data_IF_649762514203
#
_entry.id   IF_649762514203
#
_cell.length_a   1.000
_cell.length_b   1.000
_cell.length_c   1.000
_cell.angle_alpha   90.00
_cell.angle_beta   90.00
_cell.angle_gamma   90.00
#
_symmetry.space_group_name_H-M   'P 1'
#
loop_
_entity.id
_entity.type
_entity.pdbx_description
1 polymer ?
#
# COMPACT_ATOMS: atom_id res chain seq x y z
N UNK A 1 1.89 7.36 -21.11
CA UNK A 1 0.92 7.82 -19.03
C UNK A 1 -0.62 6.40 -19.36
N UNK A 2 -0.41 5.66 -18.32
CA UNK A 2 -1.13 4.03 -18.20
C UNK A 2 -2.57 5.12 -17.63
N UNK A 3 -3.49 5.48 -18.14
CA UNK A 3 -4.43 6.84 -17.35
C UNK A 3 -5.53 5.33 -17.41
N UNK A 4 -5.93 5.05 -16.33
CA UNK A 4 -6.95 3.95 -15.93
C UNK A 4 -8.59 5.09 -15.00
N UNK A 5 -9.36 5.52 -15.83
CA UNK A 5 -10.51 6.08 -15.42
C UNK A 5 -10.84 5.75 -13.78
N UNK A 6 -11.61 4.60 -14.07
CA UNK A 6 -11.95 4.42 -12.62
C UNK A 6 -11.43 4.08 -11.17
N UNK A 7 -10.08 3.65 -11.20
CA UNK A 7 -9.21 3.74 -10.52
C UNK A 7 -9.12 5.25 -9.71
N UNK A 8 -9.37 6.07 -10.39
CA UNK A 8 -9.09 7.14 -10.19
C UNK A 8 -10.57 7.59 -9.25
N UNK A 9 -11.86 7.37 -9.25
CA UNK A 9 -13.02 7.79 -8.50
C UNK A 9 -12.75 6.81 -6.61
N UNK A 10 -12.16 5.70 -7.23
CA UNK A 10 -12.28 4.86 -5.99
C UNK A 10 -11.28 5.85 -5.01
N UNK A 11 -10.04 6.02 -5.42
CA UNK A 11 -9.12 6.58 -5.11
C UNK A 11 -9.04 7.48 -4.47
N UNK A 12 -9.91 8.50 -4.99
CA UNK A 12 -10.32 10.26 -4.88
C UNK A 12 -10.81 10.31 -3.46
N UNK A 13 -11.52 9.73 -2.86
CA UNK A 13 -12.42 9.35 -1.53
C UNK A 13 -10.69 9.16 -0.40
N UNK A 14 -9.52 8.91 -0.63
CA UNK A 14 -8.01 8.98 -0.33
C UNK A 14 -7.28 10.17 -0.44
N UNK A 15 -8.14 11.08 -0.10
CA UNK A 15 -7.01 12.32 -0.34
C UNK A 15 -6.48 12.91 0.88
N UNK A 16 -4.52 12.35 0.56
CA UNK A 16 -3.83 12.04 2.15
C UNK A 16 -3.41 13.62 1.98
N UNK A 17 -3.79 14.38 1.36
CA UNK A 17 -3.57 16.04 2.19
C UNK A 17 -5.27 16.55 2.71
N UNK A 18 -6.39 15.99 2.02
CA UNK A 18 -7.75 16.71 2.65
C UNK A 18 -7.44 15.76 3.81
N UNK A 19 -7.03 14.39 4.66
CA UNK A 19 -6.91 14.01 5.73
C UNK A 19 -6.18 14.29 6.61
N UNK A 20 -5.18 14.70 6.31
CA UNK A 20 -4.26 15.44 7.24
C UNK A 20 -4.41 16.91 7.38
N UNK A 21 -5.30 17.88 6.95
CA UNK A 21 -5.89 18.85 7.09
C UNK A 21 -6.87 18.61 7.84
N UNK A 22 -7.98 18.23 7.84
CA UNK A 22 -9.51 17.44 8.45
C UNK A 22 -8.37 17.52 10.33
N UNK A 23 -7.35 16.12 10.32
CA UNK A 23 -7.21 15.99 11.24
C UNK A 23 -5.97 17.19 12.07
N UNK A 24 -5.99 18.29 11.32
CA UNK A 24 -5.12 19.51 11.44
C UNK A 24 -6.21 20.43 12.45
N UNK A 25 -6.97 20.06 11.71
CA UNK A 25 -8.09 21.56 11.85
C UNK A 25 -9.04 21.09 13.45
N UNK A 26 -8.70 19.85 13.88
CA UNK A 26 -9.43 19.28 14.85
C UNK A 26 -8.38 19.74 16.17
N UNK A 27 -7.04 19.85 15.83
CA UNK A 27 -5.60 20.53 16.43
C UNK A 27 -5.37 21.79 16.66
N UNK A 28 -5.66 22.35 17.55
CA UNK A 28 -5.72 24.14 17.49
C UNK A 28 -3.86 23.87 17.76
N UNK A 29 -3.22 23.27 18.54
CA UNK A 29 -1.97 23.01 18.53
C UNK A 29 -0.57 22.75 17.11
N UNK A 30 -1.13 22.55 16.35
CA UNK A 30 -0.96 22.27 15.03
C UNK A 30 -1.30 22.39 14.06
N UNK A 31 -2.08 23.79 14.21
CA UNK A 31 -2.86 24.81 13.33
C UNK A 31 -1.64 25.58 12.01
N UNK A 32 -0.87 26.23 13.43
CA UNK A 32 0.57 27.15 12.77
C UNK A 32 1.32 26.55 11.92
N UNK A 33 1.77 25.26 12.67
CA UNK A 33 2.70 24.24 11.99
C UNK A 33 2.53 23.76 10.65
N UNK A 34 1.23 23.36 10.77
CA UNK A 34 0.72 23.08 9.35
C UNK A 34 0.33 23.91 8.58
N UNK A 35 0.05 25.29 8.51
CA UNK A 35 -0.02 26.38 8.02
C UNK A 35 1.52 26.49 7.14
N UNK A 36 2.10 26.40 8.32
CA UNK A 36 3.75 26.69 7.86
C UNK A 36 4.36 25.81 6.79
N UNK A 37 4.01 24.57 7.36
CA UNK A 37 3.88 23.54 5.98
C UNK A 37 3.19 23.43 4.71
N UNK A 38 1.93 23.68 5.03
CA UNK A 38 1.46 23.98 3.48
C UNK A 38 1.91 24.99 2.37
N UNK A 39 2.38 26.26 3.47
CA UNK A 39 2.85 27.56 2.50
C UNK A 39 4.03 27.42 2.43
N UNK A 40 5.14 26.25 2.84
CA UNK A 40 6.46 26.09 2.61
C UNK A 40 6.60 24.67 1.42
N UNK A 41 5.55 24.24 1.48
CA UNK A 41 5.65 22.67 0.81
C UNK A 41 6.54 21.42 1.98
N UNK A 42 6.27 20.51 2.16
CA UNK A 42 6.58 19.43 3.21
C UNK A 42 8.25 19.56 3.05
N UNK A 43 8.73 20.06 1.94
CA UNK A 43 10.22 19.75 1.32
C UNK A 43 10.80 20.45 2.62
N UNK A 44 10.76 21.21 3.47
CA UNK A 44 11.43 22.02 4.29
C UNK A 44 11.47 21.46 5.86
N UNK A 45 10.41 20.15 6.01
CA UNK A 45 10.94 19.21 6.96
C UNK A 45 12.13 18.03 7.32
N UNK A 46 12.74 19.04 8.22
CA UNK A 46 13.57 18.00 8.58
C UNK A 46 13.34 16.74 9.08
N UNK A 47 14.16 15.15 9.37
CA UNK A 47 13.52 14.15 9.65
C UNK A 47 12.55 14.60 11.04
N UNK A 48 13.78 15.48 12.13
CA UNK A 48 13.06 15.59 13.31
C UNK A 48 12.07 15.98 13.60
N UNK A 49 11.34 16.89 12.49
CA UNK A 49 9.83 17.93 12.63
C UNK A 49 9.14 16.63 12.22
N UNK A 50 9.14 16.13 11.19
CA UNK A 50 8.68 14.77 10.59
C UNK A 50 8.08 13.82 11.50
N UNK A 51 9.45 13.84 12.63
CA UNK A 51 9.24 12.59 13.87
C UNK A 51 8.29 13.34 14.77
N UNK A 52 8.43 14.58 15.32
CA UNK A 52 7.52 14.92 16.20
C UNK A 52 6.09 14.57 15.49
N UNK A 53 5.53 15.70 14.37
CA UNK A 53 4.60 15.16 13.58
C UNK A 53 3.93 14.32 13.85
N UNK A 54 4.70 13.09 13.54
CA UNK A 54 4.13 11.45 14.27
C UNK A 54 4.15 11.05 15.24
N UNK A 55 4.38 11.67 16.46
CA UNK A 55 4.61 11.48 17.36
C UNK A 55 3.16 11.54 18.49
N UNK A 56 2.50 12.58 17.50
CA UNK A 56 0.62 12.78 18.16
C UNK A 56 -0.07 11.45 18.27
N UNK A 57 0.19 11.21 19.30
CA UNK A 57 -0.61 9.63 19.33
C UNK A 57 -1.94 9.70 18.37
N UNK A 58 -2.80 10.78 19.03
CA UNK A 58 -3.81 10.57 18.61
C UNK A 58 -3.89 10.41 16.49
N UNK A 59 -2.99 11.43 16.31
CA UNK A 59 -3.21 11.86 14.79
C UNK A 59 -2.63 10.18 14.41
N UNK A 60 -1.72 9.16 14.66
CA UNK A 60 -1.52 8.32 14.14
C UNK A 60 -2.48 7.27 13.93
N UNK A 61 -3.15 7.31 15.21
CA UNK A 61 -4.06 6.18 15.63
C UNK A 61 -5.43 6.43 14.56
N UNK A 62 -5.59 7.56 14.10
CA UNK A 62 -6.58 8.36 13.26
C UNK A 62 -6.40 7.59 11.91
N UNK A 63 -4.97 8.12 11.67
CA UNK A 63 -4.42 7.99 10.08
C UNK A 63 -4.57 5.94 9.94
N UNK A 64 -3.89 5.61 11.00
CA UNK A 64 -3.56 4.28 10.74
C UNK A 64 -5.35 3.68 10.73
N UNK A 65 -6.07 3.41 11.54
CA UNK A 65 -7.30 3.52 11.23
C UNK A 65 -7.76 3.92 9.88
N UNK A 66 -7.93 4.98 9.62
CA UNK A 66 -8.05 5.27 7.75
C UNK A 66 -7.74 4.08 7.19
N UNK A 67 -6.45 3.77 7.08
CA UNK A 67 -5.42 3.00 5.77
C UNK A 67 -5.88 1.95 6.29
N UNK A 68 -6.14 1.17 7.72
CA UNK A 68 -6.35 -0.43 7.40
C UNK A 68 -8.09 -0.15 6.87
N UNK A 69 -8.89 0.88 7.21
CA UNK A 69 -10.44 0.54 6.97
C UNK A 69 -10.07 0.68 5.04
N UNK A 70 -9.01 1.05 4.63
CA UNK A 70 -9.49 1.33 3.04
C UNK A 70 -8.68 0.24 2.48
N UNK A 71 -7.38 -0.37 3.06
CA UNK A 71 -7.12 -1.49 2.47
C UNK A 71 -7.99 -3.01 3.03
N UNK A 72 -8.72 -2.78 3.89
CA UNK A 72 -9.76 -3.43 4.02
C UNK A 72 -10.96 -3.74 3.18
N UNK A 73 -11.17 -3.02 2.44
CA UNK A 73 -12.06 -2.02 1.50
C UNK A 73 -11.82 -3.11 0.13
N UNK A 74 -10.33 -2.05 -0.15
CA UNK A 74 -9.66 -3.33 -1.30
C UNK A 74 -9.82 -4.65 -1.44
N UNK A 75 -9.50 -5.55 -0.37
CA UNK A 75 -9.29 -6.53 -0.12
C UNK A 75 -10.31 -7.25 -0.39
N UNK A 76 -11.80 -7.00 0.38
CA UNK A 76 -12.69 -7.46 0.82
C UNK A 76 -13.79 -7.32 -0.53
N UNK A 77 -13.84 -5.90 -0.70
CA UNK A 77 -15.26 -5.81 -1.59
C UNK A 77 -14.29 -5.12 -3.36
N UNK A 78 -13.40 -5.20 -3.68
CA UNK A 78 -12.48 -5.18 -4.97
C UNK A 78 -11.37 -6.26 -5.30
N UNK A 79 -11.40 -6.02 -6.88
CA UNK A 79 -10.40 -6.92 -7.67
C UNK A 79 -9.99 -5.80 -8.53
N UNK A 80 -8.64 -6.24 -8.71
CA UNK A 80 -7.61 -5.45 -10.04
C UNK A 80 -8.04 -5.76 -11.10
N UNK A 81 -8.50 -5.21 -12.05
CA UNK A 81 -8.09 -6.29 -13.68
C UNK A 81 -7.25 -4.99 -13.75
N UNK A 82 -6.16 -6.15 -14.66
CA UNK A 82 -5.00 -5.69 -15.56
C UNK A 82 -4.87 -6.81 -16.88
N UNK A 83 -5.33 -5.55 -17.82
CA UNK A 83 -5.25 -5.98 -19.52
C UNK A 83 -6.14 -7.15 -19.52
N UNK A 84 -7.26 -7.45 -19.06
CA UNK A 84 -8.62 -8.26 -18.93
C UNK A 84 -8.36 -9.30 -17.76
N UNK A 85 -7.19 -9.45 -16.81
CA UNK A 85 -7.02 -10.71 -16.25
C UNK A 85 -7.98 -10.07 -15.12
N UNK A 86 -8.61 -10.75 -14.06
CA UNK A 86 -9.19 -9.80 -13.06
C UNK A 86 -8.14 -10.83 -12.04
N UNK A 87 -7.74 -10.05 -10.97
CA UNK A 87 -7.11 -9.93 -9.54
C UNK A 87 -7.12 -10.03 -7.82
N UNK A 88 -7.37 -10.64 -7.26
CA UNK A 88 -7.70 -10.78 -5.70
C UNK A 88 -6.46 -9.90 -5.30
N UNK A 89 -6.63 -9.25 -4.38
CA UNK A 89 -5.45 -8.60 -3.74
C UNK A 89 -5.20 -9.90 -1.84
N UNK A 90 -3.74 -10.26 -2.54
CA UNK A 90 -3.76 -10.65 -1.29
C UNK A 90 -2.95 -10.22 -0.19
N UNK A 91 -2.34 -9.39 -0.64
CA UNK A 91 -1.06 -8.46 0.17
C UNK A 91 -1.50 -7.44 -0.30
N UNK A 92 -1.34 -6.24 0.63
CA UNK A 92 -0.91 -4.39 0.15
C UNK A 92 -0.04 -3.90 1.89
N UNK A 93 0.71 -3.34 0.92
CA UNK A 93 1.75 -1.89 2.03
C UNK A 93 1.28 -0.68 1.81
N UNK A 94 0.90 0.06 2.66
CA UNK A 94 0.74 1.52 2.40
C UNK A 94 2.17 2.17 2.64
N UNK A 95 2.76 2.78 2.08
CA UNK A 95 3.82 4.16 1.90
C UNK A 95 3.17 5.09 1.61
N UNK A 96 3.96 6.11 2.25
CA UNK A 96 3.88 7.96 2.54
C UNK A 96 5.43 8.29 2.84
N UNK A 97 4.93 9.76 2.29
CA UNK A 97 6.07 10.32 2.04
C UNK A 97 7.16 10.69 3.65
N UNK A 98 6.66 10.20 4.82
CA UNK A 98 7.23 10.41 6.07
C UNK A 98 8.46 8.58 6.57
N UNK A 99 7.62 7.62 5.05
CA UNK A 99 9.02 6.28 5.15
C UNK A 99 10.01 7.27 3.89
N UNK A 100 11.41 6.91 4.47
CA UNK A 100 12.38 7.66 3.62
C UNK A 100 12.45 6.60 1.78
N UNK A 101 11.84 5.64 1.89
CA UNK A 101 12.22 4.70 1.30
C UNK A 101 10.28 4.87 -0.03
N UNK A 102 10.47 5.95 0.62
CA UNK A 102 8.95 6.36 -0.82
C UNK A 102 9.38 7.25 -1.74
N UNK A 103 9.02 6.92 -2.98
CA UNK A 103 9.05 6.99 -4.33
C UNK A 103 8.46 8.66 -3.98
N UNK A 104 9.36 9.73 -4.41
CA UNK A 104 8.70 11.22 -4.52
C UNK A 104 8.13 11.24 -5.99
N UNK A 105 6.83 11.06 -6.33
CA UNK A 105 5.77 11.99 -7.26
C UNK A 105 4.90 12.84 -6.81
N UNK A 106 4.33 13.17 -8.11
CA UNK A 106 3.29 13.80 -8.12
C UNK A 106 2.40 12.83 -8.87
N UNK A 107 1.49 12.32 -8.51
CA UNK A 107 0.58 11.48 -9.31
C UNK A 107 -1.33 12.00 -9.15
N UNK A 108 -2.45 11.52 -9.91
CA UNK A 108 -3.53 11.35 -9.09
C UNK A 108 -3.38 10.07 -8.48
N UNK A 109 -5.01 10.57 -7.67
CA UNK A 109 -5.03 9.47 -6.97
C UNK A 109 -5.34 8.02 -8.38
N UNK A 110 -5.72 6.65 -7.69
CA UNK A 110 -5.79 5.80 -8.33
C UNK A 110 -4.64 5.46 -9.70
N UNK A 111 -3.57 6.39 -9.78
CA UNK A 111 -2.76 6.28 -10.73
C UNK A 111 -1.47 4.98 -10.31
N UNK A 112 -1.37 4.23 -11.19
CA UNK A 112 -0.36 3.07 -11.43
C UNK A 112 1.31 4.13 -11.22
N UNK A 113 1.24 3.60 -10.64
CA UNK A 113 3.13 4.05 -10.11
C UNK A 113 4.32 2.41 -10.76
N UNK A 114 4.63 2.40 -11.49
CA UNK A 114 5.98 1.13 -11.61
C UNK A 114 7.27 1.85 -11.33
N UNK A 115 7.87 1.28 -10.53
CA UNK A 115 9.34 1.41 -9.81
C UNK A 115 10.15 0.15 -9.80
N UNK A 116 11.15 0.08 -9.07
CA UNK A 116 11.98 -1.33 -9.50
C UNK A 116 12.06 -2.42 -8.80
N UNK A 117 10.66 -1.85 -7.53
CA UNK A 117 10.65 -3.36 -6.58
C UNK A 117 9.15 -3.67 -6.61
N UNK A 118 8.40 -3.03 -7.58
CA UNK A 118 6.90 -3.36 -8.19
C UNK A 118 5.83 -2.38 -8.53
N UNK A 119 4.95 -2.24 -8.11
CA UNK A 119 4.23 -1.09 -8.68
C UNK A 119 3.22 -0.58 -7.37
N UNK A 120 2.86 0.32 -7.48
CA UNK A 120 1.53 1.05 -6.32
C UNK A 120 0.73 1.31 -7.11
N UNK A 121 -0.42 1.27 -6.27
CA UNK A 121 -1.50 2.39 -6.73
C UNK A 121 -1.77 3.62 -5.55
N UNK A 122 -1.43 4.55 -6.67
CA UNK A 122 -1.20 5.93 -5.92
C UNK A 122 -2.19 6.82 -5.15
N UNK A 123 -2.10 7.32 -4.15
CA UNK A 123 -2.61 8.49 -3.76
C UNK A 123 -2.74 9.81 -4.30
N UNK A 124 -3.48 10.23 -3.84
CA UNK A 124 -3.62 11.93 -5.11
C UNK A 124 -2.23 12.73 -4.37
N UNK A 125 -1.14 12.46 -4.82
CA UNK A 125 -0.07 13.22 -4.08
C UNK A 125 0.60 14.51 -5.06
N UNK A 126 1.36 15.55 -4.28
CA UNK A 126 2.35 16.48 -4.54
C UNK A 126 3.85 16.18 -3.98
N UNK A 127 4.02 16.85 -4.54
CA UNK A 127 5.82 16.40 -4.75
C UNK A 127 5.99 16.74 -2.90
N UNK A 128 5.28 17.23 -2.17
CA UNK A 128 5.54 17.30 -0.78
C UNK A 128 4.88 16.26 0.31
N UNK A 129 3.85 15.79 -0.36
CA UNK A 129 2.86 15.13 0.30
C UNK A 129 2.52 13.73 -0.67
N UNK A 130 2.85 12.87 -0.74
CA UNK A 130 3.32 11.86 -1.82
C UNK A 130 2.66 9.93 -1.03
N UNK A 131 1.92 9.52 -1.56
CA UNK A 131 2.02 7.83 -1.01
C UNK A 131 1.33 7.02 -2.30
N UNK A 132 1.24 6.06 -1.93
CA UNK A 132 0.57 4.86 -2.47
C UNK A 132 0.20 3.06 -1.98
N UNK A 133 -0.44 2.51 -2.34
CA UNK A 133 -0.14 1.19 -1.97
C UNK A 133 0.40 0.39 -2.42
N UNK A 134 1.58 -0.12 -2.07
CA UNK A 134 2.50 -1.47 -2.88
C UNK A 134 1.46 -2.49 -2.58
N UNK A 135 1.50 -2.93 -3.98
CA UNK A 135 0.94 -4.12 -4.21
C UNK A 135 2.01 -5.32 -4.19
N UNK A 136 2.14 -6.29 -2.83
CA UNK A 136 3.12 -6.87 -2.81
C UNK A 136 2.57 -8.40 -3.43
N UNK A 137 1.13 -8.86 -3.27
CA UNK A 137 0.97 -10.43 -4.11
C UNK A 137 -0.59 -10.15 -4.22
N UNK A 138 -1.01 -10.62 -5.66
CA UNK A 138 -2.06 -10.95 -6.03
C UNK A 138 -2.36 -11.96 -5.87
N UNK A 139 -3.40 -12.77 -6.39
CA UNK A 139 -3.98 -14.30 -6.70
C UNK A 139 -4.63 -13.95 -8.13
N UNK A 140 -4.62 -14.46 -9.29
CA UNK A 140 -5.50 -14.51 -10.19
C UNK A 140 -6.55 -15.31 -10.23
N UNK A 141 -7.81 -14.75 -10.46
CA UNK A 141 -9.27 -15.54 -10.77
C UNK A 141 -9.11 -16.83 -10.96
N UNK A 142 -8.38 -16.77 -12.17
CA UNK A 142 -8.49 -18.22 -13.02
C UNK A 142 -7.63 -18.91 -12.94
N UNK A 143 -6.54 -18.80 -11.75
CA UNK A 143 -5.59 -19.84 -11.25
C UNK A 143 -5.52 -20.53 -9.87
N UNK A 144 -4.72 -21.26 -9.29
CA UNK A 144 -4.90 -21.42 -8.30
C UNK A 144 -3.50 -20.40 -7.25
N UNK A 145 -2.89 -20.18 -8.13
CA UNK A 145 -1.47 -20.11 -7.45
C UNK A 145 -1.68 -18.48 -7.35
N UNK A 146 -0.92 -18.32 -6.03
CA UNK A 146 -0.33 -16.68 -5.75
C UNK A 146 0.58 -16.33 -5.96
N UNK A 147 0.70 -14.93 -6.72
CA UNK A 147 2.25 -14.21 -7.22
C UNK A 147 2.57 -13.57 -6.24
N UNK A 148 3.40 -14.05 -5.34
CA UNK A 148 3.94 -13.85 -4.31
C UNK A 148 5.35 -12.52 -4.62
N UNK A 149 5.47 -11.39 -4.03
CA UNK A 149 6.36 -10.52 -4.03
C UNK A 149 5.82 -9.48 -5.08
N UNK A 150 6.28 -7.93 -4.83
CA UNK A 150 5.84 -6.79 -5.49
C UNK A 150 6.71 -6.79 -6.83
N UNK A 151 7.36 -7.11 -6.71
CA UNK A 151 8.29 -7.49 -8.08
C UNK A 151 7.84 -8.73 -9.61
N UNK A 152 7.07 -9.34 -8.59
CA UNK A 152 7.02 -10.55 -9.88
C UNK A 152 5.12 -10.17 -10.01
N UNK A 153 4.40 -9.47 -8.71
CA UNK A 153 3.38 -8.97 -9.61
C UNK A 153 3.57 -7.94 -10.67
N UNK A 154 4.30 -7.10 -10.74
CA UNK A 154 4.76 -6.35 -11.37
C UNK A 154 4.98 -6.89 -13.19
N UNK A 155 5.95 -7.75 -12.88
CA UNK A 155 6.05 -8.78 -13.94
C UNK A 155 5.76 -9.51 -14.59
N UNK A 156 4.62 -10.21 -13.93
CA UNK A 156 3.47 -10.97 -14.23
C UNK A 156 2.01 -10.12 -15.35
N UNK A 157 2.07 -9.06 -14.30
CA UNK A 157 1.03 -7.83 -15.23
C UNK A 157 1.58 -7.19 -16.26
N UNK A 158 3.13 -6.83 -16.58
CA UNK A 158 4.14 -6.38 -17.61
C UNK A 158 3.99 -7.52 -18.57
N UNK A 159 4.46 -8.87 -18.61
CA UNK A 159 4.91 -9.77 -18.94
C UNK A 159 3.07 -10.39 -19.78
N UNK A 160 2.26 -10.16 -19.35
CA UNK A 160 1.22 -10.53 -19.88
C UNK A 160 0.80 -9.68 -21.64
N UNK A 161 1.15 -10.85 -23.03
CA UNK A 161 1.48 -10.33 -24.23
C UNK A 161 0.29 -9.21 -24.87
N UNK A 162 -0.07 -8.21 -24.08
CA UNK A 162 -1.11 -6.89 -24.36
C UNK A 162 -0.37 -6.36 -24.87
N UNK A 163 -0.95 -5.43 -25.86
CA UNK A 163 -0.08 -4.15 -26.68
C UNK A 163 -0.80 -2.91 -25.78
N UNK A 164 -1.60 -2.90 -25.45
CA UNK A 164 -2.46 -1.62 -24.21
C UNK A 164 -2.54 -2.86 -22.72
N UNK A 165 -1.71 -1.38 -22.30
CA UNK A 165 -2.03 -2.22 -20.44
C UNK A 165 -2.73 -1.15 -19.53
N UNK A 166 -4.29 -2.14 -19.78
CA UNK A 166 -4.95 -0.86 -18.91
C UNK A 166 -5.20 -1.84 -17.47
N UNK A 167 -5.49 -1.00 -16.63
CA UNK A 167 -6.15 -1.22 -15.18
C UNK A 167 -7.55 -0.33 -15.00
N UNK A 168 -8.62 -1.36 -14.21
CA UNK A 168 -9.61 -1.25 -13.49
C UNK A 168 -9.57 -2.02 -11.87
N UNK A 169 -10.82 -1.45 -11.69
CA UNK A 169 -11.09 -1.62 -10.28
C UNK A 169 -12.66 -2.09 -10.65
N UNK A 170 -13.09 -3.41 -10.45
CA UNK A 170 -14.45 -4.31 -9.86
C UNK A 170 -14.53 -4.56 -9.18
N UNK A 171 -16.11 -4.67 -8.35
CA UNK A 171 -16.56 -4.56 -7.43
C UNK A 171 -16.52 -6.16 -7.21
N UNK A 172 -16.35 -6.74 -6.27
CA UNK A 172 -16.15 -8.48 -5.58
C UNK A 172 -16.68 -8.55 -4.53
N UNK A 173 -16.94 -9.67 -3.68
CA UNK A 173 -17.45 -9.85 -2.42
C UNK A 173 -16.41 -11.23 -1.85
N UNK A 174 -15.09 -10.50 -1.18
CA UNK A 174 -14.55 -11.21 -0.31
C UNK A 174 -14.56 -11.34 1.21
N UNK A 175 -15.57 -10.67 1.85
CA UNK A 175 -16.02 -10.73 3.14
C UNK A 175 -15.93 -11.47 3.43
N UNK A 176 -16.22 -12.99 3.41
CA UNK A 176 -15.21 -14.05 4.24
C UNK A 176 -14.07 -14.16 4.36
N UNK A 177 -13.24 -13.03 3.54
CA UNK A 177 -11.83 -13.84 3.71
C UNK A 177 -11.48 -12.96 4.92
N UNK A 178 -10.76 -13.64 6.00
CA UNK A 178 -10.48 -12.24 7.23
C UNK A 178 -9.38 -11.72 6.20
N UNK A 179 -8.86 -10.28 6.86
CA UNK A 179 -8.30 -9.27 6.67
C UNK A 179 -7.44 -9.14 8.11
N UNK A 180 -6.08 -9.49 7.92
CA UNK A 180 -5.25 -9.50 9.49
C UNK A 180 -4.09 -7.94 9.04
N UNK A 181 -3.94 -7.64 9.87
CA UNK A 181 -3.27 -6.28 9.53
C UNK A 181 -1.95 -6.33 10.49
N UNK A 182 -0.65 -6.33 9.99
CA UNK A 182 0.67 -6.77 10.39
C UNK A 182 1.88 -5.51 10.38
N UNK A 183 2.70 -5.63 11.08
CA UNK A 183 4.03 -4.79 10.39
C UNK A 183 4.69 -4.80 8.80
N UNK A 184 4.99 -4.23 8.55
CA UNK A 184 5.86 -3.75 6.87
C UNK A 184 6.90 -4.73 6.90
N UNK A 185 6.90 -5.72 6.09
CA UNK A 185 8.24 -6.93 6.07
C UNK A 185 10.06 -6.15 5.74
N UNK A 186 9.95 -4.74 5.52
CA UNK A 186 11.10 -4.40 4.71
C UNK A 186 11.74 -3.91 6.70
N UNK A 187 12.81 -4.37 6.87
CA UNK A 187 13.39 -3.65 8.36
C UNK A 187 14.15 -1.76 7.36
N UNK A 188 13.27 -1.34 8.08
CA UNK A 188 13.81 0.32 7.57
C UNK A 188 15.06 0.48 8.27
N UNK A 189 15.68 1.31 7.60
CA UNK A 189 17.39 1.35 8.32
C UNK A 189 17.24 2.90 9.15
N UNK A 190 15.96 3.42 9.33
CA UNK A 190 15.80 4.74 9.45
C UNK A 190 14.81 4.13 11.37
N UNK A 191 15.29 4.43 12.20
CA UNK A 191 14.92 4.38 13.61
C UNK A 191 13.14 5.08 13.92
N UNK A 192 12.95 5.51 12.90
CA UNK A 192 11.19 5.91 12.77
C UNK A 192 10.39 4.88 13.25
N UNK A 193 9.79 4.80 14.34
CA UNK A 193 8.88 3.63 14.76
C UNK A 193 7.94 3.27 13.70
N UNK A 194 7.03 4.09 12.52
CA UNK A 194 6.70 3.88 11.50
C UNK A 194 6.89 1.93 10.88
N UNK A 195 8.13 1.51 11.19
CA UNK A 195 8.09 0.08 10.85
C UNK A 195 6.99 -0.63 11.57
N UNK A 196 7.03 -0.47 13.02
CA UNK A 196 5.85 -1.14 13.50
C UNK A 196 4.44 -1.24 13.22
N UNK A 197 4.04 -0.03 12.83
CA UNK A 197 2.78 0.22 12.23
C UNK A 197 2.46 -0.73 10.97
N UNK A 198 1.01 -1.44 11.88
CA UNK A 198 0.01 -2.32 11.41
C UNK A 198 -0.24 -2.15 9.63
N UNK A 199 0.50 -0.99 9.00
CA UNK A 199 0.23 -0.69 7.35
C UNK A 199 0.41 -1.55 6.65
N UNK A 200 0.20 -2.98 6.56
CA UNK A 200 0.90 -4.51 5.63
C UNK A 200 -0.60 -5.11 6.31
N UNK A 201 -2.04 -5.24 4.86
CA UNK A 201 -2.76 -6.51 5.03
C UNK A 201 -2.32 -7.24 4.53
N UNK A 202 -3.15 -8.42 5.20
CA UNK A 202 -2.78 -9.74 4.62
C UNK A 202 -4.12 -10.85 4.57
N UNK A 203 -4.60 -11.30 3.32
CA UNK A 203 -5.78 -12.05 3.59
C UNK A 203 -5.77 -13.58 4.22
N UNK A 204 -6.86 -13.81 4.64
CA UNK A 204 -6.95 -15.14 5.61
C UNK A 204 -5.85 -16.40 4.57
N UNK A 205 -6.37 -16.29 3.39
CA UNK A 205 -6.40 -17.60 2.33
C UNK A 205 -4.55 -17.13 1.92
N UNK A 206 -4.55 -16.11 1.65
CA UNK A 206 -2.95 -16.06 1.41
C UNK A 206 -1.92 -16.66 2.80
N UNK A 207 -2.49 -16.17 4.17
CA UNK A 207 -2.01 -16.38 5.13
C UNK A 207 -1.39 -17.56 5.51
N UNK A 208 -2.49 -18.77 5.22
CA UNK A 208 -2.54 -19.78 5.34
C UNK A 208 -1.83 -20.37 3.68
N UNK A 209 -1.44 -19.90 2.83
CA UNK A 209 -0.39 -20.04 1.95
C UNK A 209 0.83 -20.15 2.26
N UNK A 210 1.12 -19.22 2.91
CA UNK A 210 2.25 -18.41 3.14
C UNK A 210 3.04 -20.07 4.39
N UNK A 211 1.98 -20.18 5.27
CA UNK A 211 2.36 -21.43 6.06
C UNK A 211 2.58 -22.04 5.15
N UNK A 212 1.80 -22.99 4.66
CA UNK A 212 2.13 -24.48 3.96
C UNK A 212 3.70 -24.02 3.18
N UNK A 213 3.65 -22.99 2.55
CA UNK A 213 4.71 -22.90 1.91
C UNK A 213 5.85 -23.02 2.93
N UNK A 214 6.16 -22.28 3.83
CA UNK A 214 7.32 -22.03 4.81
C UNK A 214 7.34 -23.80 5.28
N UNK A 215 6.41 -24.48 5.91
CA UNK A 215 6.11 -25.63 6.33
C UNK A 215 7.03 -26.66 4.89
N UNK A 216 6.81 -26.67 4.15
CA UNK A 216 7.36 -27.18 2.38
C UNK A 216 8.89 -27.27 2.65
N UNK A 217 8.91 -25.65 2.68
CA UNK A 217 10.29 -25.30 2.65
C UNK A 217 11.52 -25.68 3.66
N UNK A 218 10.92 -26.16 4.98
CA UNK A 218 11.65 -26.54 6.05
C UNK A 218 11.87 -28.38 5.77
N UNK A 219 10.55 -29.08 5.59
CA UNK A 219 10.64 -30.17 5.10
C UNK A 219 11.70 -30.63 4.58
N UNK A 220 11.72 -29.77 3.43
CA UNK A 220 12.82 -29.68 2.26
C UNK A 220 14.04 -29.91 2.77
N UNK A 221 14.41 -28.82 3.27
CA UNK A 221 15.60 -28.48 4.08
C UNK A 221 16.09 -29.70 5.09
N UNK A 222 15.39 -30.31 6.01
CA UNK A 222 15.37 -30.92 6.75
C UNK A 222 15.52 -32.21 6.49
N UNK A 223 15.27 -32.72 5.18
CA UNK A 223 15.88 -33.96 4.13
C UNK A 223 16.57 -33.98 3.51
N UNK A 224 17.47 -32.85 3.09
CA UNK A 224 18.27 -32.24 2.68
C UNK A 224 19.70 -32.13 3.72
N UNK A 225 18.99 -32.19 4.88
CA UNK A 225 20.52 -32.03 6.03
C UNK A 225 20.54 -33.80 6.47
N UNK A 226 19.36 -34.96 6.07
CA UNK A 226 19.65 -36.02 6.73
C UNK A 226 20.41 -37.12 5.72
N UNK A 227 20.22 -36.82 4.43
CA UNK A 227 21.19 -37.48 3.46
C UNK A 227 22.54 -37.03 3.40
#
# INVERSE_FOLDING_TARGET
>A
MLSGKLLKSHFAKFDLVAMLSEFFEQSCFYKEKFKALKRDGFKSLDKSQREELLKIAGFKAHLDAKFQGFLRELMQSKILVASGVEYKFSELEIYTCFDANTYKRSCEAGEIYFHNFGFDISFKSEPALYGGILVRSLKPLNERNFIFGPRKCALHILNSKISNLNFDLKDADFREDEVAFTPRIRSFKDEIELKNDALRAVSGEFKEALKSAKEYKKRVENAYKKG
#
